data_IF_538095568746
#
_entry.id   IF_538095568746
#
_cell.length_a   1.000
_cell.length_b   1.000
_cell.length_c   1.000
_cell.angle_alpha   90.00
_cell.angle_beta   90.00
_cell.angle_gamma   90.00
#
_symmetry.space_group_name_H-M   'P 1'
#
loop_
_entity.id
_entity.type
_entity.pdbx_description
1 polymer ?
#
# COMPACT_ATOMS: atom_id res chain seq x y z
N UNK A 1 -2.36 17.52 8.11
CA UNK A 1 -3.00 17.01 7.39
C UNK A 1 -2.10 16.47 5.95
N UNK A 2 -1.97 16.83 5.32
CA UNK A 2 -0.94 16.50 3.55
C UNK A 2 0.35 15.64 4.20
N UNK A 3 0.86 16.02 5.16
CA UNK A 3 2.54 15.13 5.37
C UNK A 3 1.58 13.54 5.83
N UNK A 4 0.55 13.56 6.87
CA UNK A 4 0.07 12.78 7.16
C UNK A 4 -0.37 11.82 6.27
N UNK A 5 -1.21 12.15 5.11
CA UNK A 5 -1.41 11.45 3.67
C UNK A 5 -0.41 10.84 3.03
N UNK A 6 0.74 11.21 3.33
CA UNK A 6 1.98 10.85 2.51
C UNK A 6 2.42 9.66 3.03
N UNK A 7 2.40 9.49 4.69
CA UNK A 7 2.82 8.70 5.32
C UNK A 7 1.87 7.49 5.28
N UNK A 8 0.77 7.94 5.45
CA UNK A 8 0.02 6.73 5.08
C UNK A 8 0.17 6.30 3.82
N UNK A 9 0.03 7.02 3.04
CA UNK A 9 0.42 6.15 1.68
C UNK A 9 1.50 5.68 1.26
N UNK A 10 2.44 5.87 1.85
CA UNK A 10 3.54 4.72 1.87
C UNK A 10 4.04 3.52 2.54
N UNK A 11 3.39 3.84 3.71
CA UNK A 11 3.21 2.50 4.29
C UNK A 11 2.09 2.00 3.49
N UNK A 12 1.28 2.09 2.96
CA UNK A 12 0.34 0.80 2.53
C UNK A 12 0.90 0.41 1.01
N UNK A 13 1.90 1.53 0.80
CA UNK A 13 2.87 1.48 -0.58
C UNK A 13 3.65 0.02 -0.33
N UNK A 14 4.38 0.18 0.79
CA UNK A 14 5.60 -1.12 1.35
C UNK A 14 4.55 -2.51 1.53
N UNK A 15 3.77 -2.22 2.38
CA UNK A 15 2.97 -3.25 2.47
C UNK A 15 2.23 -3.97 1.42
N UNK A 16 2.07 -3.38 0.43
CA UNK A 16 1.54 -3.86 -0.98
C UNK A 16 2.63 -4.27 -1.96
N UNK A 17 3.82 -3.71 -2.02
CA UNK A 17 4.92 -4.38 -2.47
C UNK A 17 5.47 -6.00 -1.81
N UNK A 18 5.37 -5.70 -0.41
CA UNK A 18 6.03 -6.40 0.27
C UNK A 18 5.01 -7.76 0.04
N UNK A 19 3.85 -7.81 0.12
CA UNK A 19 2.75 -8.82 -0.14
C UNK A 19 2.92 -8.96 -1.41
N UNK A 20 3.12 -8.61 -2.19
CA UNK A 20 3.28 -8.49 -4.08
C UNK A 20 4.65 -9.44 -4.49
N UNK A 21 5.73 -9.13 -3.60
CA UNK A 21 6.63 -9.48 -4.01
C UNK A 21 7.05 -10.85 -3.50
N UNK A 22 6.69 -10.89 -1.78
CA UNK A 22 7.01 -11.88 -1.00
C UNK A 22 5.85 -13.24 -1.70
N UNK A 23 4.59 -12.69 -1.43
CA UNK A 23 3.75 -13.68 -1.79
C UNK A 23 4.00 -14.24 -3.44
N UNK A 24 4.20 -13.90 -4.48
CA UNK A 24 3.75 -14.10 -5.76
C UNK A 24 5.33 -14.71 -5.87
N UNK A 25 6.55 -14.08 -5.06
CA UNK A 25 8.26 -14.64 -5.02
C UNK A 25 8.03 -16.59 -4.78
N UNK A 26 7.19 -16.70 -3.33
CA UNK A 26 6.85 -17.73 -2.64
C UNK A 26 6.19 -19.11 -3.48
N UNK A 27 4.81 -18.24 -4.57
CA UNK A 27 4.49 -19.07 -5.62
C UNK A 27 5.33 -19.76 -6.37
N UNK A 28 5.93 -18.79 -7.35
CA UNK A 28 6.82 -18.92 -7.99
C UNK A 28 8.40 -20.09 -7.70
N UNK A 29 8.47 -19.71 -6.77
CA UNK A 29 9.96 -20.81 -5.66
C UNK A 29 8.84 -21.99 -5.95
N UNK A 30 7.95 -22.69 -6.00
CA UNK A 30 6.80 -23.58 -5.80
C UNK A 30 6.53 -23.93 -3.71
N UNK A 31 7.44 -23.07 -3.03
CA UNK A 31 7.29 -23.12 -1.56
C UNK A 31 6.77 -22.72 -0.70
N UNK A 32 5.98 -23.17 0.22
CA UNK A 32 5.45 -22.80 1.47
C UNK A 32 3.96 -22.11 0.88
N UNK A 33 3.26 -22.75 0.28
CA UNK A 33 2.18 -21.99 -0.11
C UNK A 33 1.24 -21.83 0.80
N UNK A 34 0.93 -21.74 2.22
CA UNK A 34 0.54 -21.59 3.67
C UNK A 34 0.87 -20.21 3.62
N UNK A 35 2.34 -19.84 3.34
CA UNK A 35 2.72 -18.47 3.70
C UNK A 35 2.48 -17.41 2.41
N UNK A 36 2.72 -18.26 1.22
CA UNK A 36 2.32 -17.36 0.59
C UNK A 36 0.48 -16.79 0.17
N UNK A 37 -0.32 -17.65 0.60
CA UNK A 37 -1.64 -17.16 0.50
C UNK A 37 -1.53 -16.01 1.35
N UNK A 38 -1.27 -15.98 2.98
CA UNK A 38 -1.11 -15.10 4.02
C UNK A 38 -0.69 -13.74 3.36
N UNK A 39 0.51 -13.78 2.58
CA UNK A 39 1.53 -12.71 2.00
C UNK A 39 0.22 -11.54 0.84
N UNK A 40 -0.09 -12.48 -0.10
CA UNK A 40 -0.95 -12.32 -1.18
C UNK A 40 -2.58 -11.59 -0.56
N UNK A 41 -3.00 -11.85 0.49
CA UNK A 41 -4.39 -11.57 1.34
C UNK A 41 -3.98 -10.48 2.41
N UNK A 42 -2.27 -9.86 2.73
CA UNK A 42 -2.11 -8.49 3.16
C UNK A 42 -2.13 -7.48 1.57
N UNK A 43 -2.21 -7.70 0.33
CA UNK A 43 -2.27 -7.01 -0.23
C UNK A 43 -3.45 -6.12 -0.45
N UNK A 44 -4.61 -6.71 -0.70
CA UNK A 44 -6.19 -5.56 -0.34
C UNK A 44 -5.69 -4.42 0.51
N UNK A 45 -5.10 -4.94 2.30
CA UNK A 45 -4.86 -3.94 3.12
C UNK A 45 -4.01 -2.66 2.45
N UNK A 46 -3.11 -3.16 1.94
CA UNK A 46 -2.43 -2.28 1.65
C UNK A 46 -2.53 -1.47 0.47
N UNK A 47 -3.25 -2.00 -0.25
CA UNK A 47 -4.44 -1.33 -1.34
C UNK A 47 -4.86 -0.42 -0.76
N UNK A 48 -6.38 -0.94 0.45
CA UNK A 48 -7.13 0.53 1.32
C UNK A 48 -6.48 1.51 1.72
N UNK A 49 -5.11 1.22 2.55
CA UNK A 49 -4.59 2.15 3.28
C UNK A 49 -3.63 2.89 2.44
N UNK A 50 -3.31 2.46 1.09
CA UNK A 50 -2.81 3.75 0.05
C UNK A 50 -3.57 3.90 -0.17
N UNK A 51 -4.95 3.77 -0.64
CA UNK A 51 -5.68 5.08 -1.02
C UNK A 51 -6.29 5.66 0.24
N UNK A 52 -6.80 5.56 1.36
CA UNK A 52 -7.19 6.51 2.27
C UNK A 52 -5.64 7.61 2.89
N UNK A 53 -4.39 7.50 2.29
CA UNK A 53 -3.43 8.13 2.33
C UNK A 53 -3.62 9.23 1.58
N UNK A 54 -3.77 8.48 0.03
CA UNK A 54 -4.07 8.99 -1.62
C UNK A 54 -4.86 10.29 -1.14
N UNK A 55 -6.24 10.04 -0.90
CA UNK A 55 -7.37 10.60 -0.96
C UNK A 55 -7.39 11.76 0.15
N UNK A 56 -6.61 11.29 1.28
CA UNK A 56 -6.06 12.31 2.59
C UNK A 56 -5.45 13.79 2.43
N UNK A 57 -4.13 12.84 1.35
CA UNK A 57 -3.26 14.34 0.61
C UNK A 57 -4.02 14.82 -0.34
N UNK A 58 -4.99 14.10 -1.05
CA UNK A 58 -5.54 15.01 -2.31
C UNK A 58 -6.63 15.91 -1.60
N UNK A 59 -7.44 15.53 -0.76
CA UNK A 59 -8.51 16.30 -0.27
C UNK A 59 -7.51 17.41 0.81
N UNK A 60 -6.94 17.15 1.26
CA UNK A 60 -6.12 18.31 2.43
C UNK A 60 -5.14 18.77 1.59
N UNK A 61 -4.36 18.36 0.50
CA UNK A 61 -3.25 19.19 -0.75
C UNK A 61 -4.11 20.78 -0.75
N UNK A 62 -3.33 21.65 0.43
CA UNK A 62 -3.12 23.17 -0.34
C UNK A 62 -3.26 23.68 -1.54
N UNK A 63 -4.42 24.14 -1.86
CA UNK A 63 -4.83 24.38 -3.68
C UNK A 63 -3.98 25.69 -3.16
N UNK A 64 -2.90 25.42 -3.85
CA UNK A 64 -2.22 27.18 -4.16
C UNK A 64 -3.22 27.89 -5.19
N UNK A 65 -4.06 28.47 -4.69
CA UNK A 65 -5.11 28.78 -5.48
C UNK A 65 -4.31 30.71 -5.40
N UNK A 66 -3.90 30.81 -6.80
CA UNK A 66 -2.68 31.87 -6.54
C UNK A 66 -2.07 32.21 -7.58
N UNK A 67 -2.16 32.11 -9.31
CA UNK A 67 -2.13 32.78 -10.51
C UNK A 67 -2.58 31.66 -11.90
#
# INVERSE_FOLDING_TARGET
MAQLGRIVFIIGLAVAITGLLGGFGLVFQGSNDALAKILLMVIPIGFVIMFAGLSTSVLFSSREDGK
#
